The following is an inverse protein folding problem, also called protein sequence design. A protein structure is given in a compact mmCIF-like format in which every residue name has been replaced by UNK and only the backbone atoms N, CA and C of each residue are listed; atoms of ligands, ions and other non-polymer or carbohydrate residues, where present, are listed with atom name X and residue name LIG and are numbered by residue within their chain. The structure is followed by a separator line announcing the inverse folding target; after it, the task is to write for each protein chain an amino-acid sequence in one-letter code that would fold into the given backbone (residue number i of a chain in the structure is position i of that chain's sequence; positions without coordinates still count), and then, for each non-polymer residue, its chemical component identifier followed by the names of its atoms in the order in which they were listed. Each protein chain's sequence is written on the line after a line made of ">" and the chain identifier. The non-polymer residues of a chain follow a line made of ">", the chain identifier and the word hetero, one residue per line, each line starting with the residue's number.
data_IF_983375897788
#
_entry.id   IF_983375897788
#
_cell.length_a   1.000
_cell.length_b   1.000
_cell.length_c   1.000
_cell.angle_alpha   90.00
_cell.angle_beta   90.00
_cell.angle_gamma   90.00
#
_symmetry.space_group_name_H-M   'P 1'
#
loop_
_entity.id
_entity.type
_entity.pdbx_description
1 polymer ?
#
# COMPACT_ATOMS: atom_id res chain seq x y z
N UNK A 1 2.50 -21.67 19.52
CA UNK A 1 2.00 -20.22 18.54
C UNK A 1 3.12 -19.52 18.46
N UNK A 2 3.25 -18.19 17.13
CA UNK A 2 4.58 -16.98 17.58
C UNK A 2 4.17 -16.83 18.84
N UNK A 3 5.52 -16.61 19.17
CA UNK A 3 5.59 -15.08 20.46
C UNK A 3 5.16 -14.05 20.78
N UNK A 4 5.27 -13.26 19.21
CA UNK A 4 4.53 -12.39 18.68
C UNK A 4 2.97 -12.50 18.88
N UNK A 5 2.50 -13.48 18.53
CA UNK A 5 1.09 -13.81 18.38
C UNK A 5 0.47 -13.11 19.66
N UNK A 6 0.96 -14.22 20.83
CA UNK A 6 0.70 -13.89 22.22
C UNK A 6 0.97 -12.84 23.10
N UNK A 7 2.25 -11.96 22.49
CA UNK A 7 2.60 -10.52 23.34
C UNK A 7 1.47 -9.91 22.71
N UNK A 8 1.01 -9.51 21.07
CA UNK A 8 -0.44 -9.03 20.33
C UNK A 8 -1.78 -9.52 21.92
N UNK A 9 -1.68 -10.67 21.73
CA UNK A 9 -3.17 -11.03 22.38
C UNK A 9 -3.02 -10.03 23.82
N UNK A 10 -1.90 -10.34 24.76
CA UNK A 10 -1.85 -9.90 26.27
C UNK A 10 -1.80 -8.20 25.98
N UNK A 11 -1.08 -7.55 25.06
CA UNK A 11 -1.26 -6.40 24.79
C UNK A 11 -2.94 -5.64 24.45
N UNK A 12 -3.76 -6.67 24.05
CA UNK A 12 -5.31 -6.36 23.72
C UNK A 12 -6.10 -6.69 24.94
N UNK A 13 -5.87 -7.23 26.28
CA UNK A 13 -6.04 -7.93 27.24
C UNK A 13 -6.45 -6.10 28.04
N UNK A 14 -5.37 -5.65 28.14
CA UNK A 14 -4.86 -4.02 28.45
C UNK A 14 -5.82 -3.29 28.24
N UNK A 15 -6.44 -3.25 26.91
CA UNK A 15 -6.71 -2.33 26.01
C UNK A 15 -8.65 -1.84 26.45
N UNK A 16 -9.30 -0.80 26.55
CA UNK A 16 -10.40 -0.74 26.34
C UNK A 16 -11.40 -1.43 25.22
N UNK A 17 -12.35 -1.68 25.09
CA UNK A 17 -13.20 -2.21 24.09
C UNK A 17 -13.49 -1.33 23.36
N UNK A 18 -13.30 0.11 23.41
CA UNK A 18 -13.78 0.77 22.16
C UNK A 18 -12.44 0.40 21.19
N UNK A 19 -11.27 0.80 21.70
CA UNK A 19 -10.14 0.27 20.57
C UNK A 19 -9.89 -0.99 19.72
N UNK A 20 -11.00 -2.17 20.29
CA UNK A 20 -10.81 -3.49 19.90
C UNK A 20 -11.32 -3.40 18.40
N UNK A 21 -12.09 -2.35 18.09
CA UNK A 21 -12.69 -2.05 16.67
C UNK A 21 -11.98 -1.71 15.87
N UNK A 22 -10.95 -0.41 16.10
CA UNK A 22 -9.79 0.11 15.29
C UNK A 22 -8.62 -1.09 15.51
N UNK A 23 -8.23 -2.14 16.73
CA UNK A 23 -6.91 -2.87 16.35
C UNK A 23 -7.87 -4.17 15.05
N UNK A 24 -9.11 -4.80 15.48
CA UNK A 24 -9.64 -5.58 13.92
C UNK A 24 -9.52 -4.98 12.95
N UNK A 25 -9.64 -3.70 12.71
CA UNK A 25 -10.12 -2.95 10.95
C UNK A 25 -8.53 -2.69 10.67
N UNK A 26 -6.99 -2.52 11.55
CA UNK A 26 -5.74 -2.32 10.94
C UNK A 26 -5.46 -3.96 10.23
N UNK A 27 -6.00 -4.71 11.55
CA UNK A 27 -5.77 -6.48 10.78
C UNK A 27 -6.64 -6.64 9.77
N UNK A 28 -7.80 -6.34 9.57
CA UNK A 28 -8.26 -6.71 8.06
C UNK A 28 -7.69 -5.71 6.57
N UNK A 29 -7.16 -4.51 7.49
CA UNK A 29 -6.80 -3.25 6.24
C UNK A 29 -5.09 -4.50 5.70
N UNK A 30 -4.80 -4.76 6.69
CA UNK A 30 -3.21 -5.95 6.13
C UNK A 30 -3.49 -6.83 5.64
N UNK A 31 -4.57 -7.43 5.66
CA UNK A 31 -5.21 -8.48 4.91
C UNK A 31 -5.46 -8.45 3.78
N UNK A 32 -5.88 -7.12 3.97
CA UNK A 32 -6.46 -6.49 2.44
C UNK A 32 -5.91 -6.18 1.72
N UNK A 33 -4.39 -5.20 1.88
CA UNK A 33 -3.08 -4.78 1.30
C UNK A 33 -2.54 -5.99 1.06
N UNK A 34 -2.65 -7.34 1.78
CA UNK A 34 -1.68 -8.42 1.03
C UNK A 34 -2.04 -9.02 0.26
N UNK A 35 -3.55 -9.10 0.09
CA UNK A 35 -4.40 -9.33 -0.93
C UNK A 35 -4.47 -8.66 -2.35
N UNK A 36 -4.16 -6.82 -2.11
CA UNK A 36 -4.23 -6.31 -3.19
C UNK A 36 -2.34 -5.49 -3.81
N UNK A 37 -1.74 -6.79 -3.29
CA UNK A 37 -0.09 -6.22 -3.16
C UNK A 37 0.38 -6.15 -4.29
N UNK A 38 -0.05 -6.86 -5.53
CA UNK A 38 -0.07 -6.36 -7.19
C UNK A 38 -1.69 -5.83 -7.75
N UNK A 39 -1.60 -4.81 -8.32
CA UNK A 39 -2.07 -4.54 -9.09
C UNK A 39 -0.78 -4.30 -10.59
N UNK A 40 -0.99 -4.95 -11.04
CA UNK A 40 0.30 -5.57 -12.16
C UNK A 40 -0.48 -4.08 -13.37
N UNK A 41 -1.92 -3.73 -13.08
CA UNK A 41 -2.21 -2.69 -13.69
C UNK A 41 -1.30 -0.94 -14.05
N UNK A 42 -1.18 -0.73 -12.64
CA UNK A 42 -0.45 0.44 -11.99
C UNK A 42 0.95 0.59 -12.96
N UNK A 43 2.28 -0.50 -13.24
CA UNK A 43 3.01 -0.91 -14.01
C UNK A 43 2.75 -0.57 -15.19
N UNK A 44 1.78 -1.21 -15.74
CA UNK A 44 1.63 -1.56 -16.64
C UNK A 44 1.41 -0.36 -17.94
N UNK A 45 1.25 0.64 -17.36
CA UNK A 45 1.29 2.31 -18.23
C UNK A 45 2.72 2.24 -18.24
N UNK A 46 3.47 2.17 -17.81
CA UNK A 46 5.12 2.43 -17.87
C UNK A 46 5.71 2.52 -18.34
N UNK A 47 5.44 1.34 -19.67
CA UNK A 47 6.21 0.75 -20.37
C UNK A 47 5.53 1.77 -21.77
N UNK A 48 3.83 1.94 -21.69
CA UNK A 48 3.49 2.50 -22.94
C UNK A 48 3.76 4.34 -22.64
N UNK A 49 3.77 4.59 -21.07
CA UNK A 49 4.01 5.79 -21.23
C UNK A 49 5.27 6.52 -21.61
N UNK A 50 6.26 5.83 -21.50
CA UNK A 50 7.79 5.47 -21.71
C UNK A 50 7.72 6.04 -23.32
N UNK A 51 7.30 5.31 -23.60
CA UNK A 51 7.38 5.40 -25.72
C UNK A 51 6.95 6.81 -26.09
N UNK A 52 5.69 7.80 -25.18
CA UNK A 52 4.93 8.71 -25.85
C UNK A 52 5.79 9.84 -24.95
N UNK A 53 6.18 9.52 -23.61
CA UNK A 53 6.73 10.62 -22.33
C UNK A 53 8.46 11.06 -23.27
N UNK A 54 9.25 9.66 -23.18
CA UNK A 54 10.59 9.89 -23.59
C UNK A 54 11.05 10.68 -24.86
N UNK A 55 10.22 11.54 -25.64
CA UNK A 55 10.51 11.97 -26.61
C UNK A 55 11.15 13.01 -26.88
N UNK A 56 12.06 13.37 -27.57
CA UNK A 56 13.00 14.47 -27.46
C UNK A 56 12.25 15.89 -27.99
N UNK A 57 11.04 15.84 -28.49
CA UNK A 57 9.79 17.29 -28.78
C UNK A 57 9.44 17.27 -27.42
N UNK A 58 9.08 16.36 -26.47
CA UNK A 58 8.83 16.65 -25.32
C UNK A 58 9.71 17.77 -24.50
N UNK A 59 10.77 16.91 -24.26
CA UNK A 59 12.29 17.87 -23.64
C UNK A 59 12.39 19.22 -23.66
N UNK A 60 12.31 19.79 -25.08
CA UNK A 60 11.65 21.11 -25.97
C UNK A 60 10.66 21.57 -25.36
N UNK A 61 9.46 21.09 -25.42
CA UNK A 61 8.18 21.62 -25.38
C UNK A 61 8.50 22.20 -23.14
N UNK A 62 9.09 21.50 -22.70
CA UNK A 62 9.58 22.02 -20.96
C UNK A 62 9.88 22.78 -21.12
N UNK A 63 11.41 23.00 -22.08
CA UNK A 63 12.19 24.02 -21.93
C UNK A 63 11.46 25.60 -21.74
N UNK A 64 10.58 25.50 -22.15
CA UNK A 64 9.53 26.65 -22.50
C UNK A 64 8.95 27.24 -20.72
N UNK A 65 8.95 26.38 -20.20
CA UNK A 65 7.67 26.44 -18.69
C UNK A 65 9.01 26.86 -17.46
#
# INVERSE_FOLDING_TARGET
>A
MSQIKEEIISELEDLSPRTYAEVLDFIRFLKFRRRKAVPDTALASEPVLRKDWLRPEADEAWNDL
#
